data_IF_837918497435
#
_entry.id   IF_837918497435
#
_cell.length_a   1.000
_cell.length_b   1.000
_cell.length_c   1.000
_cell.angle_alpha   90.00
_cell.angle_beta   90.00
_cell.angle_gamma   90.00
#
_symmetry.space_group_name_H-M   'P 1'
#
loop_
_entity.id
_entity.type
_entity.pdbx_description
1 polymer ?
#
# COMPACT_ATOMS: atom_id res chain seq x y z
N UNK A 1 -14.63 11.44 -11.95
CA UNK A 1 -13.81 9.61 -12.07
C UNK A 1 -12.09 9.95 -12.44
N UNK A 2 -12.25 10.83 -12.61
CA UNK A 2 -10.09 11.30 -13.37
C UNK A 2 -9.33 11.50 -12.03
N UNK A 3 -9.89 12.20 -11.42
CA UNK A 3 -9.36 12.40 -9.85
C UNK A 3 -9.57 11.16 -9.26
N UNK A 4 -10.45 10.20 -9.30
CA UNK A 4 -10.49 9.16 -8.29
C UNK A 4 -9.64 8.54 -9.25
N UNK A 5 -9.17 7.73 -10.37
CA UNK A 5 -8.63 7.17 -10.89
C UNK A 5 -7.30 7.50 -11.26
N UNK A 6 -6.45 9.21 -10.23
CA UNK A 6 -5.41 8.85 -10.28
C UNK A 6 -4.76 8.82 -9.28
N UNK A 7 -5.79 9.13 -8.30
CA UNK A 7 -5.57 9.15 -6.69
C UNK A 7 -5.20 7.50 -6.23
N UNK A 8 -6.37 6.22 -6.91
CA UNK A 8 -6.47 5.04 -6.91
C UNK A 8 -4.84 4.62 -7.28
N UNK A 9 -3.96 5.03 -8.70
CA UNK A 9 -3.42 4.85 -9.55
C UNK A 9 -2.23 4.86 -8.63
N UNK A 10 -2.14 6.12 -7.83
CA UNK A 10 -0.63 6.85 -7.29
C UNK A 10 -0.61 5.55 -5.86
N UNK A 11 -2.14 5.46 -4.86
CA UNK A 11 -2.03 4.59 -3.87
C UNK A 11 -1.97 3.38 -4.22
N UNK A 12 -1.97 2.81 -5.40
CA UNK A 12 -1.96 1.42 -5.24
C UNK A 12 -0.31 1.31 -6.15
N UNK A 13 0.01 1.85 -6.72
CA UNK A 13 1.45 2.24 -6.73
C UNK A 13 2.46 2.37 -5.40
N UNK A 14 2.12 2.68 -5.05
CA UNK A 14 2.98 3.46 -3.75
C UNK A 14 3.18 2.53 -2.80
N UNK A 15 1.42 2.24 -2.54
CA UNK A 15 1.10 1.33 -1.35
C UNK A 15 1.98 -0.15 -1.64
N UNK A 16 1.55 -0.30 -2.84
CA UNK A 16 2.40 -2.19 -3.33
C UNK A 16 3.59 -1.99 -3.34
N UNK A 17 4.72 -0.75 -3.89
CA UNK A 17 5.48 -1.02 -3.74
C UNK A 17 6.22 -1.06 -1.83
N UNK A 18 5.82 -0.43 -1.15
CA UNK A 18 6.35 -0.60 0.49
C UNK A 18 5.24 -2.09 0.92
N UNK A 19 4.23 -2.62 0.71
CA UNK A 19 3.76 -3.63 1.19
C UNK A 19 4.12 -5.06 0.54
N UNK A 20 4.39 -4.92 -0.65
CA UNK A 20 4.96 -5.75 -1.42
C UNK A 20 6.54 -6.31 -0.88
N UNK A 21 7.34 -5.63 -0.24
CA UNK A 21 8.41 -5.53 -0.25
C UNK A 21 8.75 -7.00 0.93
N UNK A 22 7.24 -7.13 1.71
CA UNK A 22 7.68 -8.15 2.70
C UNK A 22 7.44 -9.43 1.95
N UNK A 23 6.67 -9.59 1.06
CA UNK A 23 6.66 -11.08 0.46
C UNK A 23 7.52 -11.27 -0.73
N UNK A 24 8.29 -10.05 -1.33
CA UNK A 24 8.81 -9.99 -2.50
C UNK A 24 10.01 -9.97 -2.37
N UNK A 25 11.59 -10.45 -2.10
CA UNK A 25 12.78 -10.13 -2.23
C UNK A 25 13.45 -9.43 -3.31
N UNK A 26 12.55 -9.38 -4.67
CA UNK A 26 12.39 -7.84 -5.75
C UNK A 26 12.27 -6.37 -4.94
N UNK A 27 11.40 -6.30 -4.39
CA UNK A 27 10.80 -5.15 -4.14
C UNK A 27 11.86 -4.40 -2.78
N UNK A 28 11.97 -5.66 -2.09
CA UNK A 28 12.36 -5.11 -0.63
C UNK A 28 14.23 -5.02 -1.52
N UNK A 29 14.58 -5.21 -2.17
CA UNK A 29 15.77 -5.24 -2.63
C UNK A 29 15.63 -3.40 -3.59
N UNK A 30 15.10 -3.71 -4.27
CA UNK A 30 14.40 -2.32 -4.85
C UNK A 30 14.58 -0.97 -4.04
N UNK A 31 13.94 -1.33 -2.93
CA UNK A 31 13.56 -0.04 -1.52
C UNK A 31 15.25 -0.08 -0.85
N UNK A 32 15.55 -1.01 -0.62
CA UNK A 32 17.48 -0.79 -0.06
C UNK A 32 18.01 -0.04 -1.07
N UNK A 33 17.97 -0.58 -2.09
CA UNK A 33 19.00 0.92 -2.96
C UNK A 33 18.37 1.91 -3.15
N UNK A 34 17.18 2.52 -2.52
CA UNK A 34 16.41 3.77 -3.13
C UNK A 34 17.14 4.41 -1.44
N UNK A 35 16.87 3.69 -0.91
CA UNK A 35 17.49 3.98 0.94
C UNK A 35 18.81 4.23 0.89
N UNK A 36 19.70 3.58 -0.04
CA UNK A 36 21.24 3.83 0.16
C UNK A 36 21.53 4.77 -1.32
N UNK A 37 20.71 4.92 -1.90
CA UNK A 37 21.08 6.00 -3.02
C UNK A 37 20.45 7.50 -2.51
N UNK A 38 19.24 7.47 -1.89
CA UNK A 38 18.81 8.84 -1.77
C UNK A 38 18.71 9.16 0.01
N UNK A 39 19.38 8.30 0.89
CA UNK A 39 18.81 8.49 1.85
C UNK A 39 17.36 7.75 2.67
N UNK A 40 17.53 7.37 3.72
CA UNK A 40 16.28 6.74 4.44
C UNK A 40 15.37 7.61 4.65
N UNK A 41 15.78 9.31 4.85
CA UNK A 41 15.07 10.23 5.58
C UNK A 41 14.05 10.47 4.24
N UNK A 42 15.13 10.63 3.09
CA UNK A 42 14.67 11.61 1.90
C UNK A 42 13.28 10.79 1.12
N UNK A 43 13.55 9.51 1.27
CA UNK A 43 12.67 8.64 0.54
C UNK A 43 11.00 8.78 1.30
N UNK A 44 11.48 8.51 2.71
CA UNK A 44 10.33 8.23 3.56
C UNK A 44 9.75 9.65 3.94
N UNK A 45 10.24 10.56 3.45
CA UNK A 45 9.65 12.27 3.28
C UNK A 45 9.05 11.72 1.61
N UNK A 46 9.08 11.36 0.62
CA UNK A 46 8.58 11.69 -1.09
C UNK A 46 7.30 10.56 -0.30
N UNK A 47 7.65 9.68 0.22
CA UNK A 47 6.53 8.57 0.61
C UNK A 47 5.34 8.97 0.73
N UNK A 48 6.06 9.87 2.03
CA UNK A 48 4.70 10.81 2.81
C UNK A 48 4.00 11.48 2.30
N UNK A 49 4.84 12.18 1.38
CA UNK A 49 4.21 13.24 0.39
C UNK A 49 3.31 12.60 -0.84
N UNK A 50 3.82 11.51 -1.39
CA UNK A 50 3.04 10.95 -2.43
C UNK A 50 1.55 10.26 -1.50
N UNK A 51 1.54 9.92 -0.07
CA UNK A 51 0.37 9.08 0.46
C UNK A 51 -0.44 9.95 0.42
N UNK A 52 -0.36 11.52 0.87
CA UNK A 52 -1.12 12.60 0.69
C UNK A 52 -1.70 13.59 -0.58
N UNK A 53 -1.23 12.81 -1.20
CA UNK A 53 -1.32 13.15 -2.67
C UNK A 53 -2.38 12.13 -3.14
N UNK A 54 -2.66 10.82 -2.98
CA UNK A 54 -3.09 9.77 -3.16
C UNK A 54 -4.43 9.96 -2.38
N UNK A 55 -4.24 10.25 -0.93
CA UNK A 55 -5.33 10.44 -0.24
C UNK A 55 -6.60 12.05 -0.71
N UNK A 56 -5.61 12.86 -1.09
CA UNK A 56 -6.04 13.90 -1.60
C UNK A 56 -6.59 13.83 -2.86
N UNK A 57 -6.39 13.04 -4.18
CA UNK A 57 -6.97 13.37 -4.90
C UNK A 57 -8.08 12.34 -5.32
N UNK A 58 -8.24 11.07 -4.00
CA UNK A 58 -9.43 9.99 -3.91
C UNK A 58 -10.59 11.17 -3.09
N UNK A 59 -10.12 12.10 -1.96
CA UNK A 59 -11.13 12.59 -1.61
C UNK A 59 -11.64 13.49 -2.71
N UNK A 60 -10.99 14.12 -3.90
CA UNK A 60 -11.41 14.88 -4.26
C UNK A 60 -12.24 14.69 -5.61
N UNK A 61 -12.35 12.82 -5.98
CA UNK A 61 -13.09 12.16 -6.82
C UNK A 61 -14.34 12.12 -5.95
N UNK A 62 -14.52 11.73 -4.83
CA UNK A 62 -15.54 10.99 -3.74
C UNK A 62 -16.35 12.79 -4.06
N UNK A 63 -15.67 14.00 -3.98
CA UNK A 63 -16.67 15.27 -3.57
C UNK A 63 -16.93 15.63 -4.74
N UNK A 64 -16.55 15.86 -6.01
CA UNK A 64 -16.95 15.76 -7.14
C UNK A 64 -17.89 15.20 -7.74
N UNK A 65 -17.57 13.49 -7.66
CA UNK A 65 -18.23 12.64 -8.17
C UNK A 65 -19.12 11.92 -7.09
N UNK A 66 -19.60 12.52 -6.23
CA UNK A 66 -20.38 11.82 -5.07
C UNK A 66 -21.27 10.86 -6.06
N UNK A 67 -22.19 10.84 -6.59
CA UNK A 67 -22.99 10.20 -7.35
C UNK A 67 -22.47 8.48 -7.41
N UNK A 68 -21.27 8.34 -7.74
CA UNK A 68 -20.35 7.40 -7.69
C UNK A 68 -19.86 6.85 -6.60
N UNK A 69 -20.11 7.25 -5.15
CA UNK A 69 -19.43 7.15 -4.19
C UNK A 69 -19.41 5.10 -3.99
N UNK A 70 -20.40 4.58 -4.29
CA UNK A 70 -20.35 3.00 -3.77
C UNK A 70 -19.66 2.68 -5.05
N UNK A 71 -19.06 2.45 -6.01
CA UNK A 71 -18.33 2.34 -6.64
C UNK A 71 -17.08 2.47 -6.41
N UNK A 72 -17.01 3.69 -6.00
CA UNK A 72 -15.71 3.64 -5.44
C UNK A 72 -15.23 3.14 -4.55
N UNK A 73 -16.29 3.27 -3.35
CA UNK A 73 -15.70 2.36 -2.31
C UNK A 73 -15.97 0.59 -2.17
N UNK A 74 -16.70 0.40 -3.49
CA UNK A 74 -15.93 -1.17 -3.94
C UNK A 74 -14.91 -1.56 -4.21
N UNK A 75 -14.31 -0.11 -5.11
CA UNK A 75 -13.01 -0.55 -5.64
C UNK A 75 -12.08 -0.67 -4.93
N UNK A 76 -11.92 0.43 -3.71
CA UNK A 76 -11.18 0.58 -2.88
C UNK A 76 -11.10 -0.55 -1.76
N UNK A 77 -12.52 -1.69 -1.41
CA UNK A 77 -12.38 -2.59 -0.59
C UNK A 77 -12.18 -3.36 -1.26
N UNK A 78 -12.31 -3.88 -2.87
CA UNK A 78 -11.77 -5.04 -3.73
C UNK A 78 -10.18 -4.62 -3.68
N UNK A 79 -9.62 -3.71 -3.62
CA UNK A 79 -8.13 -3.35 -3.24
C UNK A 79 -7.24 -3.76 -2.05
N UNK A 80 -8.06 -3.17 -1.22
CA UNK A 80 -8.02 -3.47 0.20
C UNK A 80 -7.66 -4.84 0.30
N UNK A 81 -8.50 -5.55 -0.01
CA UNK A 81 -9.11 -6.83 0.43
C UNK A 81 -8.16 -8.09 -0.20
N UNK A 82 -7.60 -7.19 -1.77
CA UNK A 82 -6.62 -8.18 -2.30
C UNK A 82 -5.68 -7.88 -1.64
N UNK A 83 -5.25 -7.36 -1.24
CA UNK A 83 -3.96 -6.92 -0.51
C UNK A 83 -3.84 -7.79 0.88
N UNK A 84 -4.85 -7.58 1.87
CA UNK A 84 -4.69 -7.90 3.40
C UNK A 84 -4.90 -9.46 2.63
N UNK A 85 -6.08 -10.31 1.75
CA UNK A 85 -5.18 -12.06 1.69
C UNK A 85 -3.85 -11.76 1.04
N UNK A 86 -3.84 -11.52 -0.02
CA UNK A 86 -2.67 -11.73 -0.92
C UNK A 86 -1.21 -11.28 -0.16
N UNK A 87 -1.27 -10.61 0.55
CA UNK A 87 0.09 -10.18 1.48
C UNK A 87 0.10 -10.51 3.16
N UNK A 88 -1.39 -9.83 3.63
CA UNK A 88 -0.79 -9.96 5.11
C UNK A 88 -1.16 -11.26 5.65
N UNK A 89 -2.25 -11.68 4.79
CA UNK A 89 -2.18 -13.30 5.48
C UNK A 89 -1.13 -14.56 5.10
N UNK A 90 -0.45 -14.28 3.94
CA UNK A 90 0.70 -14.99 3.64
C UNK A 90 1.81 -14.42 5.19
N UNK A 91 1.82 -13.35 5.51
CA UNK A 91 2.97 -13.06 6.74
C UNK A 91 2.25 -13.63 7.86
N UNK A 92 1.12 -13.64 7.53
CA UNK A 92 0.33 -14.12 9.64
C UNK A 92 0.88 -14.99 9.69
N UNK A 93 0.15 -16.56 8.43
CA UNK A 93 1.05 -17.50 8.96
C UNK A 93 2.06 -18.17 8.77
N UNK A 94 3.25 -17.44 8.08
CA UNK A 94 4.33 -17.24 8.24
C UNK A 94 4.62 -17.07 9.72
N UNK A 95 4.48 -16.33 9.86
CA UNK A 95 4.64 -15.66 11.27
C UNK A 95 4.60 -16.53 12.70
N UNK A 96 3.09 -17.34 12.46
CA UNK A 96 2.25 -18.49 13.26
C UNK A 96 3.38 -19.99 13.23
N UNK A 97 3.84 -19.87 12.06
CA UNK A 97 4.32 -21.03 11.64
C UNK A 97 6.06 -21.05 12.23
N UNK A 98 6.56 -20.00 11.78
CA UNK A 98 8.05 -19.87 12.35
C UNK A 98 8.05 -19.72 14.16
N UNK A 99 7.13 -19.74 14.75
CA UNK A 99 7.42 -19.58 16.14
C UNK A 99 7.65 -20.89 16.54
N UNK A 100 8.62 -20.83 18.01
CA UNK A 100 8.87 -22.27 18.44
C UNK A 100 7.91 -22.41 19.08
N UNK A 101 7.76 -23.97 19.17
CA UNK A 101 6.75 -24.49 20.46
C UNK A 101 7.55 -23.98 21.77
N UNK A 102 5.81 -23.31 22.49
CA UNK A 102 6.42 -23.01 23.73
C UNK A 102 6.40 -21.81 23.59
N UNK A 103 6.92 -20.90 22.46
CA UNK A 103 7.32 -19.42 22.72
C UNK A 103 5.70 -18.61 22.69
N UNK A 104 5.87 -18.53 23.89
CA UNK A 104 4.80 -17.41 24.54
C UNK A 104 5.19 -16.27 23.98
N UNK A 105 3.97 -15.01 23.81
CA UNK A 105 3.76 -13.67 23.97
C UNK A 105 3.49 -13.08 24.58
#
# INVERSE_FOLDING_TARGET
MIFFCIGFFIMATNESFVILRHVSPWFANKRKQLHDKFGKEKVKRVHGFTDWGWVGFIALGFYLDFENWKLYSVLLGIYWSIIAIGVYLPMLIRKLRNKPTGYVK
#
